data_IF_767360817342
#
_entry.id   IF_767360817342
#
_cell.length_a   1.000
_cell.length_b   1.000
_cell.length_c   1.000
_cell.angle_alpha   90.00
_cell.angle_beta   90.00
_cell.angle_gamma   90.00
#
_symmetry.space_group_name_H-M   'P 1'
#
loop_
_entity.id
_entity.type
_entity.pdbx_description
1 polymer ?
#
# COMPACT_ATOMS: atom_id res chain seq x y z
N UNK A 1 18.66 -6.06 -13.70
CA UNK A 1 19.52 -7.06 -13.64
C UNK A 1 19.28 -8.52 -13.57
N UNK A 2 19.96 -9.69 -13.79
CA UNK A 2 20.04 -10.52 -14.08
C UNK A 2 18.63 -11.68 -13.21
N UNK A 3 19.27 -11.23 -11.74
CA UNK A 3 17.53 -11.92 -11.02
C UNK A 3 16.58 -11.09 -10.83
N UNK A 4 16.33 -10.13 -11.66
CA UNK A 4 15.02 -8.86 -11.59
C UNK A 4 14.48 -9.26 -12.67
N UNK A 5 13.00 -9.27 -13.24
CA UNK A 5 12.10 -9.37 -14.26
C UNK A 5 11.81 -7.99 -13.99
N UNK A 6 11.14 -7.87 -15.31
CA UNK A 6 9.92 -6.35 -15.25
C UNK A 6 8.92 -7.15 -14.63
N UNK A 7 7.99 -6.36 -13.51
CA UNK A 7 7.23 -6.62 -12.99
C UNK A 7 5.53 -6.00 -14.18
N UNK A 8 5.95 -4.89 -13.95
CA UNK A 8 4.86 -4.18 -14.26
C UNK A 8 5.67 -2.54 -15.26
N UNK A 9 5.06 -2.50 -16.28
CA UNK A 9 5.49 -1.28 -17.07
C UNK A 9 3.98 -0.02 -17.23
N UNK A 10 3.93 1.28 -16.30
CA UNK A 10 3.34 1.93 -15.98
C UNK A 10 3.72 3.31 -16.78
N UNK A 11 2.68 3.38 -17.51
CA UNK A 11 2.82 4.76 -18.43
C UNK A 11 2.86 5.99 -17.54
N UNK A 12 3.82 6.95 -17.59
CA UNK A 12 3.74 8.19 -16.72
C UNK A 12 2.90 9.57 -17.74
N UNK A 13 3.37 9.59 -18.95
CA UNK A 13 3.52 10.77 -20.36
C UNK A 13 3.98 9.93 -21.52
N UNK A 14 3.02 10.42 -22.21
CA UNK A 14 3.36 10.11 -23.98
C UNK A 14 3.95 11.53 -24.47
N UNK A 15 4.60 11.08 -25.93
CA UNK A 15 4.80 12.61 -26.44
C UNK A 15 4.55 12.36 -28.20
N UNK A 16 3.67 12.86 -28.80
CA UNK A 16 3.38 13.08 -30.11
C UNK A 16 4.33 14.32 -31.21
N UNK A 17 5.01 13.81 -32.10
CA UNK A 17 5.83 15.16 -33.00
C UNK A 17 6.19 15.93 -32.08
N UNK A 18 6.90 15.25 -31.18
CA UNK A 18 7.83 16.72 -29.90
C UNK A 18 6.60 17.12 -28.90
N UNK A 19 5.44 17.02 -29.60
CA UNK A 19 4.49 17.65 -28.01
C UNK A 19 4.50 16.65 -27.09
N UNK A 20 4.34 16.90 -25.95
CA UNK A 20 4.65 16.97 -24.36
C UNK A 20 2.96 16.45 -23.90
N UNK A 21 2.93 16.09 -22.50
CA UNK A 21 1.93 16.62 -22.03
C UNK A 21 0.89 15.01 -22.02
N UNK A 22 1.10 14.67 -23.20
CA UNK A 22 -0.07 13.25 -23.41
C UNK A 22 -0.24 12.39 -22.30
N UNK A 23 -1.84 12.16 -21.90
CA UNK A 23 -2.29 11.07 -21.00
C UNK A 23 -2.50 9.90 -21.87
N UNK A 24 -3.29 9.96 -23.43
CA UNK A 24 -3.96 9.08 -23.88
C UNK A 24 -3.55 9.34 -25.22
N UNK A 25 -2.58 8.82 -26.14
CA UNK A 25 -2.56 9.48 -27.19
C UNK A 25 -3.56 9.01 -28.55
N UNK A 26 -4.39 7.91 -27.56
CA UNK A 26 -4.95 6.98 -28.71
C UNK A 26 -6.11 8.29 -29.41
N UNK A 27 -6.10 7.62 -31.31
CA UNK A 27 -7.08 8.20 -31.97
C UNK A 27 -5.66 9.89 -32.09
N UNK A 28 -4.88 10.23 -31.81
CA UNK A 28 -3.88 10.76 -32.36
C UNK A 28 -3.24 10.41 -33.62
N UNK A 29 -2.71 11.89 -34.48
CA UNK A 29 -1.97 11.52 -35.73
C UNK A 29 -0.47 11.63 -35.49
N UNK A 30 0.45 10.96 -35.78
CA UNK A 30 1.97 11.84 -35.39
C UNK A 30 3.15 10.70 -36.38
N UNK A 31 3.98 10.93 -36.55
CA UNK A 31 5.34 10.14 -37.69
C UNK A 31 6.10 9.72 -36.33
N UNK A 32 6.16 10.05 -35.06
CA UNK A 32 6.43 10.05 -33.86
C UNK A 32 5.89 9.84 -32.31
N UNK A 33 6.58 8.57 -31.82
CA UNK A 33 5.65 8.28 -30.47
C UNK A 33 6.34 8.23 -29.56
N UNK A 34 6.61 8.86 -28.49
CA UNK A 34 7.53 8.27 -27.36
C UNK A 34 6.50 8.19 -26.04
N UNK A 35 6.91 7.58 -25.40
CA UNK A 35 6.73 7.57 -23.91
C UNK A 35 7.63 7.15 -22.72
N UNK A 36 7.10 8.09 -21.64
CA UNK A 36 7.84 8.05 -20.33
C UNK A 36 7.27 6.77 -19.41
N UNK A 37 7.60 5.96 -18.72
CA UNK A 37 7.34 4.98 -18.13
C UNK A 37 7.54 4.68 -17.24
N UNK A 38 6.98 4.63 -15.69
CA UNK A 38 7.10 3.75 -14.52
C UNK A 38 7.75 2.22 -14.38
N UNK A 39 9.08 1.88 -14.75
CA UNK A 39 9.27 0.76 -14.60
C UNK A 39 9.17 -0.17 -13.05
N UNK A 40 8.45 -1.42 -12.63
CA UNK A 40 8.73 -1.97 -11.78
C UNK A 40 8.80 -3.35 -11.93
N UNK A 41 10.39 -3.34 -11.23
CA UNK A 41 10.93 -5.18 -11.20
C UNK A 41 10.98 -5.48 -9.93
N UNK A 42 10.80 -7.00 -10.18
CA UNK A 42 10.58 -7.99 -8.97
C UNK A 42 11.92 -9.02 -9.05
N UNK A 43 11.95 -9.61 -7.62
CA UNK A 43 12.61 -10.55 -8.28
C UNK A 43 12.06 -11.83 -8.23
N UNK A 44 12.58 -12.55 -9.33
CA UNK A 44 12.00 -13.75 -9.74
C UNK A 44 11.48 -14.87 -9.38
N UNK A 45 12.49 -15.08 -7.57
CA UNK A 45 12.57 -16.13 -6.82
C UNK A 45 11.80 -15.78 -5.90
N UNK A 46 10.96 -14.56 -5.67
CA UNK A 46 10.34 -14.01 -4.62
C UNK A 46 8.88 -14.24 -5.23
N UNK A 47 8.79 -14.08 -6.84
CA UNK A 47 7.57 -14.02 -7.53
C UNK A 47 6.94 -15.61 -7.50
N UNK A 48 8.01 -15.98 -7.80
CA UNK A 48 7.84 -17.55 -7.92
C UNK A 48 7.67 -18.53 -6.84
N UNK A 49 7.86 -18.42 -5.70
CA UNK A 49 7.55 -18.31 -4.10
C UNK A 49 6.15 -18.05 -3.86
N UNK A 50 5.73 -16.63 -4.57
CA UNK A 50 4.52 -16.42 -4.19
C UNK A 50 3.29 -17.33 -5.26
N UNK A 51 3.63 -17.67 -6.10
CA UNK A 51 2.81 -18.19 -7.09
C UNK A 51 2.63 -19.75 -6.56
N UNK A 52 3.93 -20.19 -6.58
CA UNK A 52 3.57 -21.63 -6.06
C UNK A 52 2.78 -22.34 -4.64
N UNK A 53 3.16 -21.24 -3.68
CA UNK A 53 2.22 -21.21 -2.35
C UNK A 53 1.32 -21.16 -3.13
N UNK A 54 0.75 -20.52 -3.63
CA UNK A 54 -0.95 -20.54 -4.10
C UNK A 54 -1.36 -21.44 -5.01
N UNK A 55 -1.09 -22.20 -5.66
CA UNK A 55 -0.66 -22.98 -6.73
C UNK A 55 -0.85 -24.50 -5.33
N UNK A 56 -0.39 -24.75 -4.63
CA UNK A 56 -0.24 -25.84 -3.17
C UNK A 56 -1.17 -25.52 -2.78
N UNK A 57 -1.92 -24.63 -2.67
CA UNK A 57 -3.12 -24.18 -2.08
C UNK A 57 -4.60 -24.92 -2.82
N UNK A 58 -4.39 -25.43 -4.30
CA UNK A 58 -5.03 -25.93 -5.12
C UNK A 58 -6.06 -24.60 -5.88
N UNK A 59 -5.28 -23.78 -5.93
CA UNK A 59 -5.92 -22.63 -6.96
C UNK A 59 -4.94 -22.33 -7.89
N UNK A 60 -4.80 -21.87 -9.20
CA UNK A 60 -4.10 -22.00 -10.44
C UNK A 60 -4.33 -19.77 -10.05
N UNK A 61 -2.84 -19.14 -10.13
CA UNK A 61 -2.48 -17.64 -10.33
C UNK A 61 -2.82 -17.68 -11.50
N UNK A 62 -3.80 -16.68 -12.09
CA UNK A 62 -3.72 -16.02 -13.69
C UNK A 62 -2.83 -15.18 -13.76
N UNK A 63 -2.45 -14.08 -12.12
CA UNK A 63 -2.03 -12.98 -12.43
C UNK A 63 -1.52 -12.68 -11.05
N UNK A 64 0.08 -11.89 -11.35
CA UNK A 64 0.03 -11.42 -10.03
C UNK A 64 0.17 -9.83 -10.66
N UNK A 65 -0.15 -9.17 -9.59
CA UNK A 65 -0.73 -7.88 -9.58
C UNK A 65 0.53 -7.08 -8.29
N UNK A 66 1.31 -5.73 -8.24
CA UNK A 66 1.62 -4.75 -7.27
C UNK A 66 0.44 -4.66 -6.67
N UNK A 67 1.10 -4.56 -5.44
CA UNK A 67 -0.47 -4.57 -4.06
C UNK A 67 -0.63 -3.15 -3.81
N UNK A 68 0.42 -2.22 -4.16
CA UNK A 68 0.26 -0.71 -4.27
C UNK A 68 -0.72 -0.46 -5.24
N UNK A 69 -0.94 -1.03 -6.40
CA UNK A 69 -1.86 -0.09 -7.63
C UNK A 69 -3.34 -1.15 -7.25
N UNK A 70 -2.93 -2.46 -7.19
CA UNK A 70 -4.40 -2.90 -6.16
C UNK A 70 -5.39 -2.36 -5.06
N UNK A 71 -4.68 -1.87 -3.99
CA UNK A 71 -5.05 -1.03 -2.92
C UNK A 71 -5.58 0.09 -3.69
N UNK A 72 -5.06 1.09 -4.19
CA UNK A 72 -4.45 2.30 -4.75
C UNK A 72 -6.36 2.44 -5.58
N UNK A 73 -6.41 1.18 -6.75
CA UNK A 73 -7.43 1.08 -7.41
C UNK A 73 -9.23 1.19 -6.19
N UNK A 74 -8.79 0.34 -5.54
CA UNK A 74 -9.99 0.01 -4.33
C UNK A 74 -10.40 1.31 -3.44
N UNK A 75 -9.43 2.15 -3.22
CA UNK A 75 -9.33 3.25 -2.55
C UNK A 75 -9.12 5.00 -2.53
N UNK A 76 -8.50 4.86 -3.76
CA UNK A 76 -8.14 6.47 -4.08
C UNK A 76 -9.66 6.64 -5.12
N UNK A 77 -9.87 8.38 -5.19
CA UNK A 77 -10.42 8.73 -6.01
C UNK A 77 -9.77 9.15 -7.80
N UNK A 78 -10.41 9.19 -8.64
CA UNK A 78 -9.98 9.75 -10.10
C UNK A 78 -9.15 11.31 -9.98
N UNK A 79 -9.87 11.82 -8.87
CA UNK A 79 -9.72 13.07 -8.69
C UNK A 79 -8.32 13.57 -7.62
N UNK A 80 -8.21 12.54 -6.39
CA UNK A 80 -7.27 12.90 -5.75
C UNK A 80 -6.11 12.04 -6.57
N UNK A 81 -6.35 11.30 -7.02
CA UNK A 81 -4.95 10.56 -8.66
C UNK A 81 -4.38 11.68 -9.17
N UNK A 82 -5.43 12.89 -9.93
CA UNK A 82 -5.06 13.76 -11.01
C UNK A 82 -4.49 14.90 -10.09
N UNK A 83 -4.69 15.29 -9.11
CA UNK A 83 -4.27 16.64 -7.75
C UNK A 83 -2.99 16.38 -7.32
N UNK A 84 -2.77 15.06 -7.30
CA UNK A 84 -1.49 13.96 -6.41
C UNK A 84 -1.88 14.08 -5.11
N UNK A 85 -1.46 12.35 -5.15
CA UNK A 85 -1.58 11.99 -3.60
C UNK A 85 -0.86 11.06 -3.45
N UNK A 86 -0.51 10.66 -1.82
CA UNK A 86 0.36 9.13 -1.44
C UNK A 86 -0.65 8.50 -1.13
N UNK A 87 -0.81 7.23 -1.61
CA UNK A 87 -1.23 6.63 -0.47
C UNK A 87 -0.12 5.50 0.06
N UNK A 88 -0.32 5.04 1.44
CA UNK A 88 0.08 4.62 2.38
C UNK A 88 -0.22 3.34 2.95
N UNK A 89 -0.21 2.10 2.65
CA UNK A 89 -0.54 0.56 2.89
C UNK A 89 0.44 0.29 4.11
N UNK A 90 0.30 0.72 5.70
CA UNK A 90 0.67 0.33 6.68
C UNK A 90 -0.05 -1.32 7.11
N UNK A 91 0.72 -2.28 6.54
CA UNK A 91 0.46 -3.73 6.87
C UNK A 91 1.32 -4.19 8.31
N UNK A 92 1.72 -5.50 8.58
CA UNK A 92 2.10 -6.33 9.44
C UNK A 92 3.87 -5.64 9.31
N UNK A 93 4.13 -6.40 8.43
CA UNK A 93 6.02 -6.08 8.49
C UNK A 93 6.34 -5.08 7.50
N UNK A 94 5.57 -4.54 6.08
CA UNK A 94 6.21 -3.50 5.60
C UNK A 94 5.03 -2.24 5.76
N UNK A 95 5.03 -1.23 5.18
CA UNK A 95 4.57 0.33 4.51
C UNK A 95 4.76 0.37 3.13
N UNK A 96 4.15 0.39 2.43
CA UNK A 96 4.12 0.18 1.18
C UNK A 96 3.13 1.31 0.88
N UNK A 97 4.20 2.23 -0.34
CA UNK A 97 3.82 3.78 -0.78
C UNK A 97 3.55 3.86 -2.24
N UNK A 98 2.70 4.33 -2.36
CA UNK A 98 2.20 4.97 -4.33
C UNK A 98 2.11 6.21 -4.25
N UNK A 99 3.24 7.15 -4.87
CA UNK A 99 3.02 8.35 -5.27
C UNK A 99 2.09 8.81 -6.84
N UNK A 100 0.84 9.39 -6.86
CA UNK A 100 0.04 9.64 -8.06
C UNK A 100 -0.22 11.20 -8.16
N UNK A 101 0.45 11.65 -9.41
CA UNK A 101 0.57 12.80 -10.17
C UNK A 101 -0.02 12.94 -11.24
N UNK A 102 -1.18 13.63 -11.81
CA UNK A 102 -1.80 13.79 -12.98
C UNK A 102 -2.11 12.67 -13.74
N UNK A 103 -2.77 12.16 -12.48
CA UNK A 103 -3.70 10.28 -13.18
C UNK A 103 -2.52 9.04 -13.07
N UNK A 104 -1.21 10.02 -13.26
CA UNK A 104 -0.16 8.87 -13.36
C UNK A 104 0.92 8.43 -11.79
N UNK A 105 1.37 7.21 -11.94
CA UNK A 105 2.06 6.88 -10.61
C UNK A 105 3.63 7.28 -11.03
N UNK A 106 3.96 8.52 -9.83
CA UNK A 106 5.59 8.90 -10.38
C UNK A 106 6.59 8.43 -9.15
N UNK A 107 6.08 7.56 -8.04
CA UNK A 107 6.61 6.91 -7.11
C UNK A 107 6.53 6.11 -6.41
N UNK A 108 6.74 4.33 -6.36
CA UNK A 108 6.67 3.67 -5.54
C UNK A 108 7.93 3.03 -4.81
N UNK A 109 7.31 2.54 -3.56
CA UNK A 109 9.09 1.98 -2.54
C UNK A 109 7.73 1.35 -1.71
N UNK A 110 8.60 0.66 -0.93
CA UNK A 110 8.53 -0.19 0.48
C UNK A 110 8.95 -0.10 1.30
N UNK A 111 8.43 0.30 2.08
CA UNK A 111 9.73 0.14 3.63
C UNK A 111 9.37 -0.76 5.01
N UNK A 112 10.70 -1.60 5.27
CA UNK A 112 10.46 -2.69 5.70
C UNK A 112 10.13 -2.48 7.63
N UNK A 113 9.25 -1.44 7.75
CA UNK A 113 8.68 -1.24 9.11
C UNK A 113 6.79 -1.36 8.68
N UNK A 114 6.27 -1.49 10.00
CA UNK A 114 4.63 -1.96 10.13
C UNK A 114 4.46 -2.56 11.42
N UNK A 115 2.94 -2.71 11.48
CA UNK A 115 2.08 -2.87 13.25
C UNK A 115 2.80 -4.14 13.28
N UNK A 116 3.74 -4.74 13.33
CA UNK A 116 4.51 -5.45 13.67
C UNK A 116 5.78 -5.02 14.61
N UNK A 117 6.15 -4.09 14.29
CA UNK A 117 7.68 -3.62 15.33
C UNK A 117 6.30 -3.08 16.43
N UNK A 118 5.27 -2.43 16.44
CA UNK A 118 4.40 -1.84 17.29
C UNK A 118 3.98 -2.96 18.35
N UNK A 119 3.88 -3.95 17.54
CA UNK A 119 3.48 -5.34 18.82
C UNK A 119 4.42 -5.80 19.48
N UNK A 120 5.74 -5.82 19.03
CA UNK A 120 7.29 -6.47 19.61
C UNK A 120 7.74 -5.39 20.61
N UNK A 121 7.62 -4.00 20.18
CA UNK A 121 7.72 -2.89 21.19
C UNK A 121 6.54 -2.71 21.99
N UNK A 122 5.41 -3.32 22.23
CA UNK A 122 4.15 -3.38 23.22
C UNK A 122 4.90 -4.50 24.08
N UNK A 123 5.37 -6.04 23.23
CA UNK A 123 5.33 -7.34 24.21
C UNK A 123 6.55 -6.94 24.97
N UNK A 124 7.61 -6.47 24.61
CA UNK A 124 8.93 -5.90 25.16
C UNK A 124 8.96 -5.09 26.32
N UNK A 125 8.37 -3.95 26.38
CA UNK A 125 8.04 -3.07 26.95
C UNK A 125 6.56 -3.28 28.48
N UNK A 126 5.73 -4.29 28.31
CA UNK A 126 4.78 -4.48 29.00
C UNK A 126 5.32 -5.98 29.61
N UNK A 127 6.35 -6.43 28.89
CA UNK A 127 6.65 -7.36 29.12
C UNK A 127 5.66 -8.99 29.03
N UNK A 128 4.75 -9.22 28.15
CA UNK A 128 3.42 -9.70 27.78
C UNK A 128 4.02 -9.96 26.58
N UNK A 129 3.24 -11.52 26.41
CA UNK A 129 3.24 -12.60 25.04
C UNK A 129 2.91 -11.61 23.54
N UNK A 130 3.59 -12.27 22.94
CA UNK A 130 3.06 -11.17 21.33
C UNK A 130 1.71 -11.45 21.16
N UNK A 131 0.98 -12.44 20.93
CA UNK A 131 -0.38 -12.42 20.77
C UNK A 131 -1.11 -11.85 22.24
N UNK A 132 -0.58 -11.70 23.10
CA UNK A 132 -1.67 -10.60 23.60
C UNK A 132 -0.93 -9.17 23.41
N UNK A 133 0.30 -8.44 23.13
CA UNK A 133 0.38 -7.31 22.58
C UNK A 133 -0.41 -7.36 21.69
N UNK A 134 -0.37 -8.03 20.78
CA UNK A 134 -1.54 -7.88 19.46
C UNK A 134 -3.01 -7.35 20.02
N UNK A 135 -3.22 -8.07 20.67
CA UNK A 135 -4.55 -8.18 21.34
C UNK A 135 -4.86 -6.82 21.77
N UNK A 136 -4.07 -6.40 22.32
CA UNK A 136 -3.98 -5.01 23.50
C UNK A 136 -3.92 -3.63 22.71
N UNK A 137 -2.58 -4.03 21.43
CA UNK A 137 -2.14 -2.87 20.19
C UNK A 137 -3.92 -2.90 19.79
N UNK A 138 -4.78 -3.65 19.16
CA UNK A 138 -5.98 -3.88 18.72
C UNK A 138 -6.95 -3.08 19.50
N UNK A 139 -7.07 -3.12 20.83
CA UNK A 139 -7.89 -3.25 21.89
C UNK A 139 -7.53 -1.86 22.64
N UNK A 140 -6.45 -0.96 22.71
CA UNK A 140 -6.68 -0.15 23.15
C UNK A 140 -5.07 0.57 22.98
N UNK A 141 -4.44 0.15 22.08
CA UNK A 141 -3.42 1.20 21.25
C UNK A 141 -3.81 2.45 20.57
N UNK A 142 -3.15 3.39 20.83
CA UNK A 142 -3.05 4.86 20.42
C UNK A 142 -2.16 5.33 19.82
N UNK A 143 -2.19 5.45 18.98
CA UNK A 143 -0.40 6.21 18.32
C UNK A 143 -0.37 8.07 18.81
N UNK A 144 -1.17 8.81 19.93
CA UNK A 144 -0.89 10.06 20.35
C UNK A 144 -1.10 9.54 22.17
N UNK A 145 -0.13 9.53 22.72
CA UNK A 145 -0.28 9.32 23.86
C UNK A 145 -1.11 10.27 24.74
N UNK A 146 -1.23 11.38 23.93
CA UNK A 146 -2.15 12.96 24.30
C UNK A 146 -3.35 12.84 24.43
N UNK A 147 -3.69 11.64 23.81
CA UNK A 147 -5.18 11.84 23.19
C UNK A 147 -6.10 10.95 24.08
N UNK A 148 -5.41 9.98 25.16
CA UNK A 148 -5.66 9.20 26.02
C UNK A 148 -5.98 10.06 27.59
N UNK A 149 -7.03 9.35 28.29
CA UNK A 149 -7.61 9.86 29.23
C UNK A 149 -6.64 9.45 30.67
N UNK A 150 -6.80 9.82 31.30
CA UNK A 150 -5.18 9.65 32.49
C UNK A 150 -5.70 8.26 33.30
N UNK A 151 -6.88 8.42 33.43
CA UNK A 151 -7.81 6.79 34.11
C UNK A 151 -7.88 5.92 33.61
N UNK A 152 -7.68 5.79 32.16
CA UNK A 152 -7.85 4.52 31.24
C UNK A 152 -6.90 3.85 31.87
N UNK A 153 -7.33 2.16 32.00
CA UNK A 153 -6.59 1.52 32.63
C UNK A 153 -6.60 0.13 31.28
N UNK A 154 -5.46 -0.61 31.29
CA UNK A 154 -5.45 -2.20 30.88
C UNK A 154 -4.90 -2.87 31.13
N UNK A 155 -5.69 -4.49 31.04
CA UNK A 155 -5.01 -5.36 31.86
C UNK A 155 -4.14 -6.50 30.80
N UNK A 156 -2.62 -6.27 31.31
CA UNK A 156 -1.52 -6.85 30.55
C UNK A 156 -1.64 -8.38 31.24
N UNK A 157 -1.55 -9.42 30.40
CA UNK A 157 -0.85 -10.87 30.80
C UNK A 157 0.47 -10.93 30.90
N UNK A 158 0.73 -11.61 31.80
CA UNK A 158 2.20 -11.32 31.72
C UNK A 158 2.90 -12.78 31.61
N UNK A 159 4.50 -12.73 30.68
CA UNK A 159 4.92 -13.69 30.70
C UNK A 159 5.25 -14.49 32.17
N UNK A 160 5.50 -15.94 31.69
CA UNK A 160 5.96 -17.22 32.51
C UNK A 160 5.08 -17.51 33.64
N UNK A 161 3.74 -17.69 33.64
CA UNK A 161 2.45 -18.17 34.19
C UNK A 161 2.19 -16.79 35.64
N UNK A 162 2.80 -15.58 35.32
CA UNK A 162 2.47 -14.84 36.64
C UNK A 162 1.23 -13.65 36.55
N UNK A 163 0.40 -13.77 37.34
CA UNK A 163 -0.80 -13.08 37.14
C UNK A 163 -0.45 -11.94 36.17
N UNK A 164 -1.60 -11.51 35.95
CA UNK A 164 -2.35 -10.37 34.54
C UNK A 164 -1.77 -8.83 35.68
N UNK A 165 -1.32 -8.06 35.06
CA UNK A 165 -1.28 -6.93 35.74
C UNK A 165 -1.79 -5.84 35.18
N UNK A 166 -2.64 -4.77 36.02
CA UNK A 166 -3.43 -3.52 35.33
C UNK A 166 -2.23 -2.54 35.27
N UNK A 167 -2.22 -1.57 33.94
CA UNK A 167 -1.05 -0.95 33.72
C UNK A 167 -2.48 -0.02 33.15
N UNK A 168 -1.78 1.69 33.49
CA UNK A 168 -2.15 3.13 32.43
C UNK A 168 -2.43 2.62 31.24
N UNK A 169 -3.42 2.88 30.51
CA UNK A 169 -3.11 3.15 29.00
C UNK A 169 -2.05 3.51 28.57
N UNK A 170 -1.81 5.19 29.40
CA UNK A 170 -1.12 5.54 28.75
C UNK A 170 0.40 5.11 28.70
N UNK A 171 0.59 4.62 29.64
CA UNK A 171 2.22 4.01 29.97
C UNK A 171 2.29 3.03 28.08
N UNK A 172 0.77 2.42 27.72
CA UNK A 172 0.86 1.34 26.63
C UNK A 172 1.42 2.63 25.28
N UNK A 173 0.84 4.21 25.68
CA UNK A 173 0.81 4.68 24.41
C UNK A 173 1.86 5.40 24.58
N UNK A 174 2.56 5.66 25.55
CA UNK A 174 4.06 5.95 25.39
C UNK A 174 5.13 5.01 24.98
N UNK A 175 4.40 3.66 24.53
CA UNK A 175 5.42 2.75 23.73
C UNK A 175 4.90 2.82 22.78
N UNK A 176 3.55 2.79 22.16
CA UNK A 176 3.40 2.92 20.46
C UNK A 176 3.53 4.38 20.08
N UNK A 177 3.44 5.20 20.59
CA UNK A 177 3.69 6.57 19.70
C UNK A 177 5.20 6.84 19.15
N UNK A 178 6.41 6.38 19.92
CA UNK A 178 7.88 6.51 19.06
C UNK A 178 7.83 5.82 17.88
N UNK A 179 7.05 4.71 18.17
CA UNK A 179 7.39 3.79 16.80
C UNK A 179 6.43 4.16 15.62
N UNK A 180 5.68 4.99 15.92
CA UNK A 180 4.37 5.80 14.93
C UNK A 180 5.36 6.57 14.36
N UNK A 181 5.67 7.59 15.58
CA UNK A 181 6.51 8.71 14.67
C UNK A 181 7.85 7.90 13.95
N UNK A 182 8.56 7.07 14.13
CA UNK A 182 9.54 6.39 13.47
C UNK A 182 9.27 5.80 11.87
N UNK A 183 7.89 5.35 11.94
CA UNK A 183 7.40 4.92 11.16
C UNK A 183 7.46 6.25 9.70
N UNK A 184 6.12 7.07 10.06
CA UNK A 184 6.30 8.45 9.51
C UNK A 184 7.52 9.01 9.13
N UNK A 185 8.44 8.89 10.26
CA UNK A 185 9.47 9.68 10.09
C UNK A 185 10.40 9.36 8.63
N UNK A 186 10.48 7.68 8.43
CA UNK A 186 10.81 7.20 6.95
C UNK A 186 9.83 7.25 6.12
N UNK A 187 8.81 7.62 5.88
CA UNK A 187 7.95 8.23 4.84
C UNK A 187 8.42 9.61 4.85
N UNK A 188 8.44 10.39 5.55
CA UNK A 188 8.82 11.78 4.89
C UNK A 188 10.56 11.62 4.56
N UNK A 189 11.04 10.99 5.21
CA UNK A 189 12.64 10.36 4.29
C UNK A 189 12.09 10.41 2.71
N UNK A 190 11.68 9.00 2.74
CA UNK A 190 10.85 8.36 1.48
C UNK A 190 10.90 9.75 0.45
N UNK A 191 9.84 10.68 1.08
CA UNK A 191 9.05 11.32 -0.12
C UNK A 191 9.90 12.54 -0.34
N UNK A 192 11.14 12.91 0.74
CA UNK A 192 11.96 13.35 0.66
C UNK A 192 13.30 12.98 -0.32
N UNK A 193 13.37 12.14 -0.50
CA UNK A 193 14.40 11.41 -1.33
C UNK A 193 13.96 10.82 -2.40
N UNK A 194 12.36 11.23 -3.28
CA UNK A 194 11.75 10.70 -3.80
C UNK A 194 11.81 12.60 -4.94
N UNK A 195 11.72 13.43 -4.35
CA UNK A 195 11.37 15.03 -4.44
C UNK A 195 9.92 15.24 -5.20
N UNK A 196 8.64 14.16 -4.83
CA UNK A 196 7.36 14.19 -4.75
C UNK A 196 6.94 14.80 -4.10
N UNK A 197 7.83 15.16 -2.67
CA UNK A 197 6.52 15.43 -1.45
C UNK A 197 6.23 16.94 -1.95
N UNK A 198 6.35 17.97 -2.71
CA UNK A 198 5.58 19.15 -3.11
C UNK A 198 4.27 18.66 -4.29
N UNK A 199 4.25 17.31 -4.43
CA UNK A 199 3.59 17.00 -5.80
C UNK A 199 2.19 16.26 -5.11
N UNK A 200 2.39 16.64 -3.59
CA UNK A 200 0.81 15.33 -3.33
C UNK A 200 -0.18 16.79 -2.38
N UNK A 201 -1.14 17.61 -3.44
CA UNK A 201 -1.68 18.63 -3.07
C UNK A 201 -3.21 18.12 -2.65
N UNK A 202 -3.60 16.88 -2.76
CA UNK A 202 -4.59 15.95 -2.13
C UNK A 202 -4.33 15.52 -0.80
N UNK A 203 -3.16 15.78 -0.38
CA UNK A 203 -2.77 15.23 0.88
C UNK A 203 -2.45 13.54 0.91
N UNK A 204 -2.53 12.80 1.70
CA UNK A 204 -2.09 11.22 2.48
C UNK A 204 -3.14 10.55 2.43
N UNK A 205 -3.59 9.14 1.60
CA UNK A 205 -4.23 8.61 1.86
C UNK A 205 -3.75 7.22 3.02
N UNK A 206 -4.03 6.89 4.00
CA UNK A 206 -3.45 5.41 4.65
C UNK A 206 -4.74 4.54 4.30
N UNK A 207 -3.98 3.47 4.67
CA UNK A 207 -4.73 2.46 4.32
C UNK A 207 -4.03 1.08 5.27
N UNK A 208 -4.62 -0.15 5.07
CA UNK A 208 -3.80 -1.15 5.32
C UNK A 208 -4.43 -1.28 6.98
N UNK A 209 -3.74 -2.42 7.89
CA UNK A 209 -4.38 -2.95 9.20
C UNK A 209 -4.32 -1.79 9.79
N UNK A 210 -2.39 -1.41 9.91
CA UNK A 210 -1.83 -0.65 10.52
C UNK A 210 -2.55 0.79 10.59
N UNK A 211 -3.02 1.14 9.51
CA UNK A 211 -4.00 2.78 9.61
C UNK A 211 -4.93 2.73 10.49
N UNK A 212 -5.53 1.66 11.24
CA UNK A 212 -6.92 1.34 12.04
C UNK A 212 -6.36 1.70 13.61
N UNK A 213 -5.38 1.89 13.90
CA UNK A 213 -4.14 2.00 14.89
C UNK A 213 -5.26 3.92 15.12
N UNK A 214 -6.07 3.80 16.72
CA UNK A 214 -6.53 5.26 17.21
C UNK A 214 -5.44 6.26 16.81
N UNK A 215 -5.40 7.69 16.80
CA UNK A 215 -4.92 8.48 16.65
C UNK A 215 -3.71 8.53 15.38
N UNK A 216 -4.07 7.79 14.36
CA UNK A 216 -2.44 7.36 13.89
C UNK A 216 -3.32 8.41 12.46
N UNK A 217 -4.11 9.04 11.97
CA UNK A 217 -4.41 10.24 11.19
C UNK A 217 -3.77 11.28 11.68
N UNK A 218 -3.49 11.77 13.09
CA UNK A 218 -3.49 12.93 13.79
C UNK A 218 -1.83 12.86 13.80
N UNK A 219 -1.14 11.35 13.87
CA UNK A 219 -0.08 11.25 13.87
C UNK A 219 0.77 11.41 12.46
N UNK A 220 0.17 10.82 11.46
CA UNK A 220 0.50 11.27 9.96
C UNK A 220 0.58 12.72 10.13
N UNK A 221 -0.42 13.27 10.18
CA UNK A 221 -0.78 15.10 10.04
C UNK A 221 0.43 16.07 10.34
N UNK A 222 0.55 15.42 11.82
CA UNK A 222 1.71 15.85 12.74
C UNK A 222 3.44 15.88 11.76
N UNK A 223 3.55 14.20 11.92
CA UNK A 223 4.54 14.16 11.12
C UNK A 223 4.94 14.94 9.40
N UNK A 224 4.16 14.32 8.65
CA UNK A 224 3.70 14.32 7.03
C UNK A 224 3.78 16.33 6.84
N UNK A 225 2.95 16.71 7.56
CA UNK A 225 2.70 18.33 7.09
C UNK A 225 1.61 18.66 5.76
N UNK A 226 0.79 17.65 5.86
CA UNK A 226 -0.05 17.59 4.86
C UNK A 226 -1.74 16.79 5.72
N UNK A 227 -2.79 16.95 4.84
CA UNK A 227 -3.47 16.56 5.04
C UNK A 227 -4.01 15.37 5.11
N UNK A 228 -4.17 14.71 5.80
CA UNK A 228 -4.55 12.91 5.87
C UNK A 228 -5.96 12.53 5.89
N UNK A 229 -6.46 11.20 5.36
CA UNK A 229 -7.29 10.76 5.98
C UNK A 229 -7.03 9.54 5.92
N UNK A 230 -8.01 8.29 6.41
CA UNK A 230 -7.63 6.97 5.84
C UNK A 230 -8.95 6.78 5.30
N UNK A 231 -8.25 5.82 4.18
CA UNK A 231 -8.82 4.71 3.03
C UNK A 231 -9.28 3.61 3.29
N UNK A 232 -10.51 3.36 2.59
CA UNK A 232 -11.47 2.25 3.03
C UNK A 232 -11.90 1.33 1.67
N UNK A 233 -12.48 0.47 1.19
CA UNK A 233 -12.91 0.07 -0.15
C UNK A 233 -14.07 0.30 -0.50
N UNK A 234 -14.34 1.54 -1.21
CA UNK A 234 -16.10 1.91 -1.39
C UNK A 234 -16.17 1.53 -3.13
N UNK A 235 -17.54 1.98 -3.30
CA UNK A 235 -18.17 1.33 -4.85
C UNK A 235 -18.44 0.11 -4.96
N UNK A 236 -18.79 -0.55 -3.73
CA UNK A 236 -19.12 -2.54 -3.72
C UNK A 236 -20.41 -2.27 -3.58
N UNK A 237 -20.79 -3.52 -4.27
CA UNK A 237 -22.24 -4.37 -4.59
C UNK A 237 -22.16 -5.17 -3.31
N UNK A 238 -23.04 -5.31 -2.77
CA UNK A 238 -23.32 -6.81 -1.81
C UNK A 238 -22.56 -6.78 -0.48
N UNK A 239 -21.94 -7.44 -0.40
CA UNK A 239 -20.70 -7.61 0.56
C UNK A 239 -20.26 -6.60 1.66
N UNK A 240 -20.59 -5.58 1.25
CA UNK A 240 -19.20 -3.99 0.90
C UNK A 240 -19.33 -3.98 2.47
N UNK A 241 -20.25 -3.83 3.58
CA UNK A 241 -20.00 -3.46 4.83
C UNK A 241 -18.68 -4.85 5.34
N UNK A 242 -18.65 -5.69 5.55
CA UNK A 242 -17.57 -6.99 6.00
C UNK A 242 -16.05 -5.96 4.99
N UNK A 243 -16.11 -6.07 4.04
CA UNK A 243 -14.60 -5.40 3.25
C UNK A 243 -14.54 -3.94 3.26
N UNK A 244 -15.67 -3.32 3.43
CA UNK A 244 -14.88 -1.67 3.86
C UNK A 244 -14.34 -1.24 5.06
N UNK A 245 -13.57 -2.28 4.97
CA UNK A 245 -12.23 -1.54 6.11
C UNK A 245 -10.72 -1.89 5.79
N UNK A 246 -9.76 -0.46 6.21
CA UNK A 246 -8.99 -0.40 5.26
C UNK A 246 -7.72 -1.41 5.18
N UNK A 247 -8.04 -2.36 6.17
CA UNK A 247 -7.01 -4.19 6.01
C UNK A 247 -7.45 -4.65 4.80
N UNK A 248 -8.61 -4.52 4.15
CA UNK A 248 -9.39 -5.31 2.57
C UNK A 248 -8.93 -4.44 1.52
N UNK A 249 -7.90 -3.27 1.54
CA UNK A 249 -7.82 -2.33 0.49
C UNK A 249 -7.14 -3.41 -0.57
N UNK A 250 -6.22 -4.29 -0.70
CA UNK A 250 -5.58 -5.08 -1.59
C UNK A 250 -6.59 -6.03 -2.32
N UNK A 251 -7.03 -6.84 -1.26
CA UNK A 251 -7.85 -8.10 -2.06
C UNK A 251 -9.66 -7.51 -2.83
N UNK A 252 -9.65 -6.62 -2.43
CA UNK A 252 -10.36 -5.93 -2.93
C UNK A 252 -10.48 -4.93 -4.35
N UNK A 253 -9.01 -4.61 -3.76
CA UNK A 253 -8.37 -4.35 -5.47
C UNK A 253 -8.30 -5.52 -6.42
N UNK A 254 -7.26 -6.49 -6.05
CA UNK A 254 -7.15 -7.45 -6.98
C UNK A 254 -8.31 -7.96 -7.66
N UNK A 255 -9.88 -7.67 -6.84
CA UNK A 255 -10.72 -8.28 -6.80
C UNK A 255 -11.24 -7.46 -8.22
N UNK A 256 -11.33 -6.03 -8.07
CA UNK A 256 -11.65 -5.08 -8.86
C UNK A 256 -10.56 -5.49 -10.05
N UNK A 257 -9.56 -5.45 -10.04
CA UNK A 257 -8.99 -5.59 -11.42
C UNK A 257 -9.03 -6.74 -12.30
N UNK A 258 -9.09 -8.12 -11.54
CA UNK A 258 -9.80 -9.25 -12.40
C UNK A 258 -11.45 -8.97 -13.00
N UNK A 259 -12.12 -8.05 -12.31
CA UNK A 259 -13.11 -8.12 -13.08
C UNK A 259 -13.30 -7.17 -14.27
N UNK A 260 -12.62 -5.77 -14.32
CA UNK A 260 -12.13 -5.34 -14.89
C UNK A 260 -11.43 -6.08 -15.78
N UNK A 261 -10.48 -6.88 -16.30
CA UNK A 261 -9.86 -7.60 -17.31
C UNK A 261 -10.73 -8.36 -17.79
N UNK A 262 -11.46 -9.48 -17.13
CA UNK A 262 -12.27 -10.04 -18.23
C UNK A 262 -13.49 -9.27 -18.83
N UNK A 263 -14.26 -8.19 -18.49
CA UNK A 263 -14.81 -7.50 -19.34
C UNK A 263 -14.16 -6.95 -20.68
N UNK A 264 -12.79 -6.76 -20.62
CA UNK A 264 -11.86 -6.06 -21.72
C UNK A 264 -11.52 -7.03 -21.91
N UNK A 265 -11.42 -8.66 -21.94
CA UNK A 265 -10.67 -9.83 -23.12
C UNK A 265 -11.42 -10.98 -23.27
N UNK A 266 -11.87 -11.18 -24.11
CA UNK A 266 -12.12 -12.46 -24.98
C UNK A 266 -11.10 -13.25 -24.38
N UNK A 267 -11.27 -14.88 -23.54
CA UNK A 267 -10.96 -15.69 -22.92
C UNK A 267 -9.31 -16.04 -23.41
N UNK A 268 -8.13 -15.75 -23.45
CA UNK A 268 -6.91 -16.56 -24.01
C UNK A 268 -6.34 -16.34 -22.27
N UNK A 269 -5.99 -17.55 -21.78
CA UNK A 269 -4.69 -17.77 -20.75
C UNK A 269 -3.59 -17.31 -21.59
N UNK A 270 -3.25 -16.11 -20.65
CA UNK A 270 -1.47 -16.02 -21.00
C UNK A 270 -1.04 -16.47 -19.98
N UNK A 271 0.01 -17.57 -19.78
CA UNK A 271 0.73 -17.70 -18.57
C UNK A 271 1.60 -17.07 -17.96
N UNK A 272 1.57 -17.13 -16.72
CA UNK A 272 1.57 -15.97 -15.77
C UNK A 272 3.38 -15.78 -15.82
N UNK A 273 4.01 -16.74 -16.40
CA UNK A 273 5.13 -16.10 -16.59
C UNK A 273 6.23 -16.88 -17.92
N UNK A 274 5.88 -15.99 -19.24
CA UNK A 274 7.30 -16.00 -20.14
C UNK A 274 8.03 -14.92 -19.80
N UNK A 275 9.37 -15.92 -20.07
CA UNK A 275 10.25 -14.66 -20.03
C UNK A 275 9.91 -13.92 -21.26
N UNK A 276 9.63 -13.08 -21.45
CA UNK A 276 9.15 -12.16 -22.41
C UNK A 276 10.69 -10.79 -21.91
N UNK A 277 11.28 -10.68 -23.05
CA UNK A 277 12.11 -9.75 -23.22
C UNK A 277 11.63 -8.54 -23.35
N UNK A 278 12.31 -7.37 -22.29
CA UNK A 278 11.61 -5.70 -22.40
C UNK A 278 10.79 -5.73 -23.94
N UNK A 279 11.51 -6.10 -24.60
CA UNK A 279 10.86 -5.47 -26.06
C UNK A 279 9.51 -6.42 -26.17
N UNK A 280 9.54 -7.53 -25.85
CA UNK A 280 8.09 -8.27 -26.07
C UNK A 280 6.76 -7.41 -24.95
N UNK A 281 7.27 -7.19 -23.42
CA UNK A 281 6.72 -7.05 -22.77
C UNK A 281 5.66 -5.48 -23.37
N UNK A 282 6.92 -4.50 -23.73
CA UNK A 282 6.66 -3.14 -24.80
C UNK A 282 5.88 -3.57 -25.44
N UNK A 283 6.11 -4.61 -26.72
CA UNK A 283 5.52 -4.78 -27.57
C UNK A 283 3.47 -5.05 -27.16
N UNK A 284 3.57 -5.84 -26.62
CA UNK A 284 2.41 -6.75 -25.58
C UNK A 284 1.46 -5.44 -25.05
N UNK A 285 1.69 -4.73 -24.34
CA UNK A 285 1.49 -3.47 -23.72
C UNK A 285 1.21 -2.44 -24.93
N UNK A 286 1.91 -1.88 -26.05
CA UNK A 286 1.63 -1.18 -26.91
C UNK A 286 0.14 -2.17 -27.74
N UNK A 287 0.26 -3.22 -28.17
CA UNK A 287 -0.80 -4.09 -28.71
C UNK A 287 -2.06 -3.64 -27.76
N UNK A 288 -2.14 -3.55 -26.52
CA UNK A 288 -3.25 -3.33 -25.44
C UNK A 288 -3.61 -1.78 -25.53
N UNK A 289 -2.90 -0.82 -25.83
CA UNK A 289 -2.97 0.34 -25.94
C UNK A 289 -3.53 0.80 -27.38
N UNK A 290 -2.86 -0.09 -28.51
CA UNK A 290 -3.43 0.42 -29.43
C UNK A 290 -4.16 -0.61 -30.84
#
# INVERSE_FOLDING_TARGET
PPEREIFHVLPQEFMVDDQDGIHDPVGMTGSKLQANVHIVTASVTAAQNLVNSVNRAGVEVEEVVLEQLAAADAVLTPDEKEMGVALIDIGAGTTDLVIFERGAIRHIAALPTGGEHVTNDIAVGLRTPIPEAERIKKKHGCALAGLVGDEDTVEVPSVGGRKPRVLSRQLLCEIVQPRVEEIFSLIAEEFARSAFDRSIHAGVVLTGGGSMLEGIQEAAEQSLSVPVRRGAPAGLGGLADAVATPQHSTVVGLTLFGARRRESRPQKTVHPFLLARVGDMVKGWLSELF
#
